data_IF_394318556018
#
_entry.id   IF_394318556018
#
_cell.length_a   1.000
_cell.length_b   1.000
_cell.length_c   1.000
_cell.angle_alpha   90.00
_cell.angle_beta   90.00
_cell.angle_gamma   90.00
#
_symmetry.space_group_name_H-M   'P 1'
#
loop_
_entity.id
_entity.type
_entity.pdbx_description
1 polymer ?
#
# COMPACT_ATOMS: atom_id res chain seq x y z
N UNK A 1 -57.31 -41.32 -42.33
CA UNK A 1 -57.01 -42.57 -43.45
C UNK A 1 -55.77 -43.08 -41.97
N UNK A 2 -56.06 -44.04 -41.45
CA UNK A 2 -55.70 -45.72 -42.10
C UNK A 2 -54.03 -45.75 -42.09
N UNK A 3 -53.43 -46.70 -41.22
CA UNK A 3 -53.53 -48.08 -40.03
C UNK A 3 -52.08 -48.13 -39.56
N UNK A 4 -52.86 -48.51 -38.15
CA UNK A 4 -52.48 -49.85 -37.90
C UNK A 4 -51.54 -50.91 -37.88
N UNK A 5 -50.92 -50.99 -36.82
CA UNK A 5 -50.55 -52.60 -36.45
C UNK A 5 -49.64 -53.36 -36.55
N UNK A 6 -48.43 -53.74 -35.58
CA UNK A 6 -48.58 -55.15 -35.19
C UNK A 6 -47.61 -55.38 -34.17
N UNK A 7 -48.07 -56.06 -32.84
CA UNK A 7 -47.15 -56.17 -32.28
C UNK A 7 -46.14 -57.48 -32.92
N UNK A 8 -45.05 -58.07 -31.53
CA UNK A 8 -44.52 -59.46 -31.53
C UNK A 8 -43.86 -59.14 -30.09
N UNK A 9 -44.28 -60.13 -29.22
CA UNK A 9 -43.44 -60.41 -27.85
C UNK A 9 -42.89 -61.63 -28.17
N UNK A 10 -41.73 -61.44 -27.62
CA UNK A 10 -40.57 -62.92 -27.34
C UNK A 10 -39.89 -62.79 -26.27
N UNK A 11 -40.27 -63.19 -24.94
CA UNK A 11 -39.13 -63.53 -23.81
C UNK A 11 -39.02 -64.76 -24.17
N UNK A 12 -37.38 -65.10 -23.40
CA UNK A 12 -36.25 -66.01 -22.59
C UNK A 12 -35.22 -65.38 -22.13
N UNK A 13 -35.22 -65.39 -20.88
CA UNK A 13 -34.89 -65.93 -20.01
C UNK A 13 -33.22 -66.75 -19.81
N UNK A 14 -32.57 -66.39 -18.97
CA UNK A 14 -31.75 -66.88 -17.59
C UNK A 14 -30.29 -66.77 -18.29
N UNK A 15 -28.87 -66.01 -17.54
CA UNK A 15 -27.68 -66.45 -17.44
C UNK A 15 -26.96 -65.65 -16.49
N UNK A 16 -27.17 -65.96 -14.79
CA UNK A 16 -26.28 -64.85 -13.86
C UNK A 16 -24.93 -65.39 -14.56
N UNK A 17 -24.01 -64.71 -14.33
CA UNK A 17 -22.52 -64.37 -14.12
C UNK A 17 -22.35 -63.33 -13.54
N UNK A 18 -21.72 -63.95 -11.93
CA UNK A 18 -21.43 -63.05 -10.99
C UNK A 18 -20.00 -62.93 -11.40
N UNK A 19 -19.52 -61.75 -11.95
CA UNK A 19 -18.08 -61.31 -11.70
C UNK A 19 -17.45 -60.16 -11.17
N UNK A 20 -16.88 -60.51 -9.81
CA UNK A 20 -16.43 -59.62 -9.22
C UNK A 20 -15.36 -58.84 -9.86
N UNK A 21 -15.25 -57.50 -10.73
CA UNK A 21 -14.61 -56.85 -10.13
C UNK A 21 -14.72 -55.58 -9.10
N UNK A 22 -13.45 -55.93 -8.37
CA UNK A 22 -13.11 -54.96 -7.72
C UNK A 22 -12.74 -53.99 -8.48
N UNK A 23 -13.18 -52.67 -8.33
CA UNK A 23 -12.61 -51.65 -8.76
C UNK A 23 -12.04 -50.99 -7.48
N UNK A 24 -11.11 -50.77 -7.22
CA UNK A 24 -10.43 -49.98 -6.33
C UNK A 24 -11.10 -48.42 -6.97
N UNK A 25 -11.50 -47.88 -5.97
CA UNK A 25 -12.25 -46.46 -5.92
C UNK A 25 -11.04 -45.98 -5.45
N UNK A 26 -9.69 -45.54 -6.67
CA UNK A 26 -8.93 -44.69 -6.50
C UNK A 26 -9.83 -42.77 -6.03
N UNK A 27 -10.03 -42.73 -4.64
CA UNK A 27 -10.39 -41.29 -4.61
C UNK A 27 -8.75 -40.59 -4.75
N UNK A 28 -9.44 -40.08 -5.73
CA UNK A 28 -8.28 -38.91 -6.25
C UNK A 28 -9.02 -37.69 -5.40
N UNK A 29 -8.11 -37.81 -3.94
CA UNK A 29 -7.93 -36.43 -3.57
C UNK A 29 -6.94 -35.70 -3.40
N UNK A 30 -7.18 -34.94 -4.90
CA UNK A 30 -6.13 -33.78 -5.48
C UNK A 30 -6.08 -33.35 -4.27
N UNK A 31 -5.77 -32.86 -3.17
CA UNK A 31 -5.69 -31.32 -2.49
C UNK A 31 -5.22 -30.76 -2.94
N UNK A 32 -6.00 -30.09 -4.12
CA UNK A 32 -6.07 -28.50 -4.51
C UNK A 32 -5.28 -27.44 -3.66
N UNK A 33 -3.51 -27.60 -3.00
CA UNK A 33 -3.14 -26.18 -2.07
C UNK A 33 -3.87 -25.16 -2.57
N UNK A 34 -4.01 -24.34 -1.64
CA UNK A 34 -4.43 -22.82 -1.69
C UNK A 34 -3.43 -22.24 -2.94
N UNK A 35 -3.68 -21.37 -3.74
CA UNK A 35 -2.83 -20.65 -4.75
C UNK A 35 -1.32 -20.25 -4.03
N UNK A 36 -0.66 -20.22 -4.52
CA UNK A 36 0.90 -19.32 -4.06
C UNK A 36 1.39 -18.51 -5.09
N UNK A 37 1.74 -17.11 -4.68
CA UNK A 37 2.87 -16.43 -5.42
C UNK A 37 4.05 -16.04 -5.03
N UNK A 38 4.93 -15.94 -5.90
CA UNK A 38 6.55 -15.58 -5.30
C UNK A 38 7.34 -16.87 -5.42
N UNK A 39 8.60 -16.62 -5.05
CA UNK A 39 9.61 -16.95 -4.94
C UNK A 39 10.23 -17.82 -4.43
N UNK A 40 10.80 -19.50 -4.44
CA UNK A 40 11.70 -19.81 -3.28
C UNK A 40 10.75 -19.63 -1.90
N UNK A 41 11.90 -19.39 -1.05
CA UNK A 41 11.09 -19.84 0.28
C UNK A 41 10.02 -17.97 0.72
N UNK A 42 10.16 -17.19 -0.13
CA UNK A 42 9.02 -16.13 -0.57
C UNK A 42 7.83 -16.08 -1.31
N UNK A 43 7.23 -17.64 -0.98
CA UNK A 43 6.11 -17.72 -1.78
C UNK A 43 5.06 -16.85 -0.53
N UNK A 44 3.69 -16.79 -1.15
CA UNK A 44 2.70 -16.37 -0.19
C UNK A 44 1.51 -17.02 -0.83
N UNK A 45 0.42 -17.33 0.13
CA UNK A 45 -1.04 -16.88 -0.50
C UNK A 45 -1.96 -16.31 0.17
N UNK A 46 -3.16 -15.77 -0.20
CA UNK A 46 -4.11 -15.06 0.59
C UNK A 46 -4.60 -15.54 2.01
N UNK A 47 -4.06 -14.49 2.94
CA UNK A 47 -4.81 -15.20 4.51
C UNK A 47 -6.04 -14.53 4.79
N UNK A 48 -6.31 -13.06 4.24
CA UNK A 48 -7.49 -12.27 4.52
C UNK A 48 -8.27 -11.91 3.25
N UNK A 49 -8.96 -11.39 2.84
CA UNK A 49 -9.40 -10.30 1.63
C UNK A 49 -10.58 -9.20 2.32
N UNK A 50 -10.69 -8.64 1.59
CA UNK A 50 -11.56 -7.29 1.72
C UNK A 50 -12.67 -7.79 2.37
N UNK A 51 -13.18 -8.70 2.77
CA UNK A 51 -14.49 -9.32 3.28
C UNK A 51 -13.98 -9.07 5.11
N UNK A 52 -12.37 -9.26 5.25
CA UNK A 52 -12.32 -8.98 6.96
C UNK A 52 -11.83 -7.56 7.35
N UNK A 53 -12.59 -6.67 6.41
CA UNK A 53 -12.13 -4.88 7.01
C UNK A 53 -13.84 -4.95 7.38
N UNK A 54 -14.24 -3.93 8.42
CA UNK A 54 -15.31 -3.18 9.03
C UNK A 54 -16.26 -3.13 7.60
N UNK A 55 -17.47 -3.35 7.99
CA UNK A 55 -18.48 -3.12 6.95
C UNK A 55 -18.78 -1.65 5.52
N UNK A 56 -18.57 -0.91 6.70
CA UNK A 56 -18.07 0.70 6.02
C UNK A 56 -17.27 1.08 5.15
N UNK A 57 -15.87 0.40 5.62
CA UNK A 57 -15.05 0.17 5.03
C UNK A 57 -15.38 -0.75 3.04
N UNK A 58 -15.57 -1.64 3.63
CA UNK A 58 -16.33 -2.92 2.73
C UNK A 58 -17.07 -1.50 1.50
N UNK A 59 -18.07 -1.03 1.73
CA UNK A 59 -18.88 -0.15 0.88
C UNK A 59 -17.81 1.01 0.18
N UNK A 60 -17.36 1.25 0.51
CA UNK A 60 -16.16 2.37 -0.24
C UNK A 60 -14.75 2.23 -0.98
N UNK A 61 -14.87 0.99 -0.77
CA UNK A 61 -13.66 0.19 -0.96
C UNK A 61 -13.26 1.01 -2.79
N UNK A 62 -13.92 0.82 -3.64
CA UNK A 62 -13.64 1.47 -4.72
C UNK A 62 -12.89 2.80 -4.52
N UNK A 63 -13.07 3.48 -3.97
CA UNK A 63 -12.13 4.64 -3.52
C UNK A 63 -10.93 4.07 -2.41
N UNK A 64 -10.79 2.99 -2.75
CA UNK A 64 -9.03 2.65 -2.24
C UNK A 64 -8.07 3.56 -2.98
N UNK A 65 -7.22 3.93 -2.32
CA UNK A 65 -6.02 4.69 -2.22
C UNK A 65 -5.67 5.39 -1.49
N UNK A 66 -5.03 4.69 -0.36
CA UNK A 66 -4.23 5.04 0.35
C UNK A 66 -3.27 3.82 0.42
N UNK A 67 -2.12 4.38 1.55
CA UNK A 67 -0.78 3.75 2.12
C UNK A 67 -1.02 3.33 3.79
N UNK A 68 -0.30 2.58 4.23
CA UNK A 68 -0.02 1.83 5.97
C UNK A 68 1.01 2.55 6.36
N UNK A 69 0.62 2.62 7.73
CA UNK A 69 1.11 3.16 8.59
C UNK A 69 1.36 1.79 10.10
N UNK A 70 2.40 1.69 10.84
CA UNK A 70 2.78 0.52 11.40
C UNK A 70 2.97 1.26 12.76
N UNK A 71 2.65 0.88 13.62
CA UNK A 71 2.82 1.09 15.41
C UNK A 71 4.11 0.47 15.54
N UNK A 72 5.38 0.71 15.60
CA UNK A 72 6.47 0.27 15.13
C UNK A 72 7.57 0.30 17.21
N UNK A 73 6.36 0.76 17.91
CA UNK A 73 6.28 0.75 19.36
C UNK A 73 6.60 -0.64 19.75
N UNK A 74 8.00 -0.81 21.30
CA UNK A 74 7.76 -2.33 21.46
C UNK A 74 6.41 -2.74 22.16
N UNK A 75 5.72 -3.93 21.26
CA UNK A 75 4.93 -5.15 22.14
C UNK A 75 3.40 -4.48 21.21
N UNK A 76 3.32 -3.48 20.35
CA UNK A 76 2.64 -3.20 19.48
C UNK A 76 2.71 -3.61 17.99
N UNK A 77 2.08 -3.15 17.09
CA UNK A 77 2.40 -3.46 15.67
C UNK A 77 0.80 -3.59 15.04
N UNK A 78 0.24 -2.54 15.48
CA UNK A 78 -1.44 -2.49 15.32
C UNK A 78 -0.87 -1.72 13.46
N UNK A 79 -1.65 -1.82 12.49
CA UNK A 79 -1.53 -1.34 11.31
C UNK A 79 -2.81 -0.11 11.08
N UNK A 80 -2.46 1.14 10.85
CA UNK A 80 -3.42 1.93 10.19
C UNK A 80 -3.63 2.21 8.65
N UNK A 81 -4.76 2.72 8.27
CA UNK A 81 -4.58 3.08 7.31
C UNK A 81 -6.04 3.70 7.04
N UNK A 82 -6.47 4.22 6.04
CA UNK A 82 -7.64 5.03 5.25
C UNK A 82 -7.98 4.84 4.16
N UNK A 83 -9.64 5.03 4.27
CA UNK A 83 -10.65 4.75 3.04
C UNK A 83 -11.08 5.99 2.59
N UNK A 84 -11.32 6.68 1.42
CA UNK A 84 -12.08 8.19 1.51
C UNK A 84 -13.50 7.57 1.65
N UNK A 85 -14.35 8.26 2.53
CA UNK A 85 -16.06 8.07 2.79
C UNK A 85 -15.78 7.26 4.36
N UNK A 86 -14.79 6.52 4.24
CA UNK A 86 -15.13 5.64 5.66
C UNK A 86 -14.34 5.89 7.24
N UNK A 87 -12.79 6.53 6.46
CA UNK A 87 -12.22 7.09 7.24
C UNK A 87 -10.90 6.08 7.92
N UNK A 88 -10.17 6.29 8.93
CA UNK A 88 -9.15 5.50 9.57
C UNK A 88 -9.28 4.06 10.04
N UNK A 89 -8.81 3.38 9.71
CA UNK A 89 -9.53 1.65 9.54
C UNK A 89 -8.08 1.13 10.59
N UNK A 90 -8.07 1.28 11.71
CA UNK A 90 -6.95 -0.35 12.31
C UNK A 90 -7.23 -1.70 12.17
N UNK A 91 -6.09 -1.91 12.29
CA UNK A 91 -5.97 -3.66 12.27
C UNK A 91 -5.17 -4.17 13.15
N UNK A 92 -5.89 -4.88 13.79
CA UNK A 92 -4.78 -5.48 15.37
C UNK A 92 -3.47 -5.70 15.06
N UNK A 93 -2.64 -5.99 15.98
CA UNK A 93 -0.88 -6.48 15.52
C UNK A 93 -0.69 -7.74 15.24
N UNK A 94 -1.77 -8.92 15.92
CA UNK A 94 -1.84 -10.54 15.39
C UNK A 94 -2.67 -10.19 13.80
N UNK A 95 -3.29 -9.69 13.15
CA UNK A 95 -3.55 -9.04 11.78
C UNK A 95 -5.46 -9.85 11.95
N UNK A 96 -5.88 -10.08 13.09
CA UNK A 96 -7.21 -10.78 13.28
C UNK A 96 -8.48 -9.87 12.71
N UNK A 97 -8.08 -8.95 13.72
CA UNK A 97 -9.11 -8.11 13.90
C UNK A 97 -8.83 -6.79 13.43
N UNK A 98 -9.94 -5.88 12.83
CA UNK A 98 -10.40 -4.89 11.94
C UNK A 98 -11.47 -4.02 12.74
N UNK A 99 -11.06 -2.50 13.02
CA UNK A 99 -12.27 -2.11 12.98
C UNK A 99 -12.08 -0.55 12.60
N UNK A 100 -13.07 0.28 12.44
CA UNK A 100 -13.09 1.84 12.48
C UNK A 100 -12.68 2.66 13.07
N UNK A 101 -11.79 3.96 13.37
CA UNK A 101 -11.68 5.18 14.32
C UNK A 101 -12.30 6.09 13.95
N UNK A 102 -12.80 6.44 15.27
CA UNK A 102 -13.12 8.34 15.19
C UNK A 102 -12.28 8.62 14.40
N UNK A 103 -12.89 9.21 13.10
CA UNK A 103 -12.36 10.42 12.33
C UNK A 103 -12.79 11.53 11.93
N UNK A 104 -12.61 12.61 11.82
CA UNK A 104 -12.77 14.32 11.46
C UNK A 104 -13.24 13.92 10.14
N UNK A 105 -14.89 15.15 9.71
CA UNK A 105 -14.81 14.83 8.87
C UNK A 105 -14.28 15.52 7.86
N UNK A 106 -13.40 16.89 8.34
CA UNK A 106 -12.10 17.19 6.91
C UNK A 106 -11.27 15.93 6.50
N UNK A 107 -10.88 14.99 7.28
CA UNK A 107 -10.47 14.01 6.86
C UNK A 107 -11.18 13.50 6.13
N UNK A 108 -12.52 12.54 6.49
CA UNK A 108 -13.13 11.36 6.34
C UNK A 108 -13.48 11.31 4.74
N UNK A 109 -13.61 12.82 4.25
CA UNK A 109 -14.28 13.16 3.09
C UNK A 109 -13.27 13.01 1.43
N UNK A 110 -12.34 13.27 2.16
CA UNK A 110 -11.05 13.25 1.53
C UNK A 110 -10.15 11.74 0.94
N UNK A 111 -9.58 11.84 0.06
CA UNK A 111 -8.13 10.92 0.13
C UNK A 111 -6.83 11.07 0.91
N UNK A 112 -6.87 10.23 1.85
CA UNK A 112 -5.99 10.27 3.01
C UNK A 112 -4.49 9.32 2.11
N UNK A 113 -4.45 9.84 1.35
CA UNK A 113 -3.28 9.15 0.40
C UNK A 113 -2.72 8.30 0.80
N UNK A 114 -1.94 8.44 2.19
CA UNK A 114 -1.02 7.33 2.67
C UNK A 114 -0.90 7.68 4.19
N UNK A 115 -0.08 7.27 4.96
CA UNK A 115 -0.13 7.40 6.51
C UNK A 115 1.53 6.38 6.84
N UNK A 116 1.85 7.84 7.96
CA UNK A 116 2.72 7.29 8.64
C UNK A 116 2.88 7.23 9.85
N UNK A 117 3.12 6.61 10.78
CA UNK A 117 3.08 6.71 12.11
C UNK A 117 4.51 6.83 12.90
N UNK A 118 4.20 7.95 13.60
CA UNK A 118 5.92 8.08 14.18
C UNK A 118 5.42 8.58 16.14
N UNK A 119 6.63 9.12 15.99
CA UNK A 119 6.86 9.66 18.27
C UNK A 119 7.13 10.60 18.30
N UNK A 120 6.58 11.60 19.18
CA UNK A 120 7.14 12.83 19.74
C UNK A 120 8.57 12.21 20.20
N UNK A 121 9.69 13.37 20.73
CA UNK A 121 10.50 13.04 21.58
C UNK A 121 10.14 12.71 22.93
N UNK A 122 8.92 12.74 23.78
CA UNK A 122 8.38 12.69 24.48
C UNK A 122 7.55 11.24 24.52
N UNK A 123 7.91 10.52 23.51
CA UNK A 123 7.18 9.27 23.13
C UNK A 123 5.74 9.52 22.76
N UNK A 124 5.14 10.25 23.05
CA UNK A 124 4.16 10.27 22.48
C UNK A 124 3.50 9.88 20.90
N UNK A 125 2.93 9.18 20.42
CA UNK A 125 2.17 8.75 19.36
C UNK A 125 1.40 9.40 18.55
N UNK A 126 2.01 9.68 17.38
CA UNK A 126 0.72 10.28 16.20
C UNK A 126 0.97 9.34 14.77
N UNK A 127 -0.33 9.24 14.38
CA UNK A 127 -0.50 9.17 12.63
C UNK A 127 -0.41 10.71 11.85
N UNK A 128 0.17 10.81 10.54
CA UNK A 128 -0.18 11.41 10.04
C UNK A 128 -0.42 11.20 8.87
N UNK A 129 -1.74 11.88 7.66
CA UNK A 129 -1.99 11.24 6.26
C UNK A 129 -1.93 13.12 5.80
N UNK A 130 -1.01 12.74 4.43
CA UNK A 130 -1.53 13.41 3.19
C UNK A 130 -3.27 13.91 3.05
N UNK A 131 -3.75 14.86 2.77
CA UNK A 131 -5.36 15.15 2.00
C UNK A 131 -5.10 15.42 0.48
N UNK A 132 -4.59 15.22 -0.35
CA UNK A 132 -3.86 15.27 -1.44
C UNK A 132 -5.43 15.63 -2.04
N UNK A 133 -6.30 15.17 -1.91
CA UNK A 133 -7.49 16.26 -2.44
C UNK A 133 -7.80 17.58 -2.14
N UNK A 134 -7.58 17.86 -0.90
CA UNK A 134 -7.82 19.47 -0.03
C UNK A 134 -6.38 20.06 0.31
N UNK A 135 -5.19 19.18 -0.04
CA UNK A 135 -3.69 20.28 0.02
C UNK A 135 -3.94 20.38 1.55
N UNK A 136 -3.57 19.43 2.77
CA UNK A 136 -3.78 19.29 3.66
C UNK A 136 -2.94 18.24 4.27
N UNK A 137 -2.07 18.61 5.40
CA UNK A 137 -1.53 17.36 5.92
C UNK A 137 -2.67 17.21 7.33
N UNK A 138 -3.09 16.09 7.70
CA UNK A 138 -3.69 16.04 8.76
C UNK A 138 -2.84 14.96 9.90
N UNK A 139 -2.49 15.67 11.61
CA UNK A 139 -2.04 14.67 12.12
C UNK A 139 -3.25 14.32 13.40
N UNK A 140 -3.24 13.28 13.82
CA UNK A 140 -4.13 12.94 14.78
C UNK A 140 -3.18 11.82 16.14
N UNK A 141 -3.92 11.88 16.69
CA UNK A 141 -3.91 10.71 18.06
C UNK A 141 -4.05 9.30 16.96
N UNK A 142 -4.03 7.99 18.16
CA UNK A 142 -4.02 7.17 17.78
C UNK A 142 -5.15 6.27 18.14
N UNK A 143 -6.75 7.54 18.15
CA UNK A 143 -7.94 7.25 18.64
C UNK A 143 -8.04 7.58 17.64
N UNK A 144 -7.62 8.21 16.81
CA UNK A 144 -8.61 8.82 15.16
C UNK A 144 -8.16 10.42 15.49
N UNK A 145 -8.43 11.12 16.65
CA UNK A 145 -8.66 12.24 16.74
C UNK A 145 -8.07 13.61 15.92
N UNK A 146 -8.40 14.37 15.29
CA UNK A 146 -7.72 15.17 14.49
C UNK A 146 -7.00 16.04 16.05
N UNK A 147 -5.62 16.40 15.61
CA UNK A 147 -4.85 17.10 16.68
C UNK A 147 -4.44 18.43 15.61
N UNK A 148 -4.17 18.27 14.52
CA UNK A 148 -3.75 18.97 13.67
C UNK A 148 -4.10 19.22 12.48
N UNK A 149 -3.71 20.62 12.03
CA UNK A 149 -3.68 20.35 9.89
C UNK A 149 -2.76 21.12 9.54
N UNK A 150 -1.87 20.84 9.39
CA UNK A 150 -0.83 22.30 8.45
C UNK A 150 -1.77 22.22 6.78
N UNK A 151 -2.23 23.53 6.41
CA UNK A 151 -2.38 24.49 5.47
C UNK A 151 -1.62 24.12 4.45
N UNK A 152 -1.95 24.13 2.70
CA UNK A 152 -0.48 24.51 1.71
C UNK A 152 0.03 25.82 1.99
N UNK A 153 1.32 25.72 1.73
CA UNK A 153 2.16 26.89 2.02
C UNK A 153 1.13 28.05 1.44
N UNK A 154 1.38 29.65 1.84
CA UNK A 154 0.64 30.82 1.26
C UNK A 154 0.93 31.80 0.23
N UNK A 155 2.20 31.31 -0.09
CA UNK A 155 2.94 31.78 -0.88
C UNK A 155 3.90 33.40 -0.44
N UNK A 156 3.89 33.19 0.69
CA UNK A 156 5.06 34.38 1.35
C UNK A 156 6.32 34.13 1.89
N UNK A 157 6.46 32.64 1.93
CA UNK A 157 7.84 31.97 2.77
C UNK A 157 8.89 31.70 1.39
N UNK A 158 9.96 31.80 1.54
CA UNK A 158 10.88 31.03 1.43
C UNK A 158 10.92 29.48 1.66
N UNK A 159 10.99 28.87 0.73
CA UNK A 159 9.93 27.37 0.90
C UNK A 159 11.86 26.44 0.00
N UNK A 160 13.14 27.08 0.42
CA UNK A 160 14.50 26.48 0.34
C UNK A 160 14.75 26.20 -1.03
N UNK A 161 14.21 26.34 -2.29
CA UNK A 161 14.22 26.43 -3.38
C UNK A 161 13.64 27.03 -4.56
N UNK A 162 14.42 27.68 -5.14
CA UNK A 162 13.64 29.16 -6.02
C UNK A 162 12.35 28.61 -6.84
N UNK A 163 12.21 27.67 -7.51
CA UNK A 163 11.11 26.88 -8.40
C UNK A 163 9.95 26.61 -7.39
N UNK A 164 10.37 26.14 -6.03
CA UNK A 164 9.22 25.95 -5.23
C UNK A 164 8.90 27.30 -4.11
N UNK A 165 9.04 28.72 -4.24
CA UNK A 165 9.22 29.44 -3.96
C UNK A 165 8.28 30.37 -4.73
N UNK A 166 8.86 30.46 -6.02
CA UNK A 166 7.90 30.88 -6.95
C UNK A 166 6.59 30.00 -7.40
N UNK A 167 6.39 28.83 -7.32
CA UNK A 167 5.36 27.96 -7.65
C UNK A 167 4.38 28.62 -6.71
N UNK A 168 4.49 28.56 -5.00
CA UNK A 168 3.86 28.94 -4.62
C UNK A 168 3.46 30.48 -4.11
N UNK A 169 4.28 31.24 -4.60
CA UNK A 169 3.83 32.86 -4.79
C UNK A 169 2.91 32.98 -6.36
N UNK A 170 3.01 32.30 -6.97
CA UNK A 170 2.35 32.21 -7.97
C UNK A 170 0.99 31.50 -7.87
N UNK A 171 0.58 31.11 -6.44
CA UNK A 171 -0.69 30.37 -5.95
C UNK A 171 -0.60 29.26 -6.31
N UNK A 172 0.25 28.04 -6.52
CA UNK A 172 0.34 26.56 -7.23
C UNK A 172 -0.03 25.81 -6.62
N UNK A 173 -0.86 24.78 -7.08
CA UNK A 173 -1.49 24.16 -6.19
C UNK A 173 -0.79 22.85 -5.20
N UNK A 174 -1.10 22.64 -4.01
CA UNK A 174 -0.45 21.60 -3.24
C UNK A 174 -1.48 20.39 -3.40
N UNK A 175 -0.50 19.29 -4.19
CA UNK A 175 -1.66 18.14 -3.91
C UNK A 175 -0.25 17.06 -3.32
N UNK A 176 -0.58 16.93 -1.79
CA UNK A 176 0.67 16.07 -1.44
C UNK A 176 0.33 14.28 -1.54
N UNK A 177 1.67 13.50 -2.02
CA UNK A 177 1.39 12.65 -2.16
C UNK A 177 1.53 11.76 -1.12
N UNK A 178 2.35 12.19 -0.26
CA UNK A 178 2.46 11.37 0.99
C UNK A 178 3.09 12.24 1.78
N UNK A 179 3.53 12.10 3.20
CA UNK A 179 4.44 12.38 4.77
C UNK A 179 4.96 11.56 4.99
N UNK A 180 6.38 11.46 5.47
CA UNK A 180 7.12 11.09 6.34
C UNK A 180 7.39 11.74 7.62
N UNK A 181 7.91 11.28 8.95
CA UNK A 181 8.61 12.33 9.77
C UNK A 181 9.57 11.63 10.60
N UNK A 182 10.60 12.36 10.48
CA UNK A 182 12.08 12.21 10.59
C UNK A 182 12.74 13.22 11.46
N UNK A 183 13.34 13.44 13.33
CA UNK A 183 13.88 14.26 13.82
C UNK A 183 12.84 15.60 14.03
N UNK A 184 11.68 15.81 13.96
CA UNK A 184 10.72 16.87 13.77
C UNK A 184 10.59 17.42 12.71
N UNK A 185 10.66 16.54 11.77
CA UNK A 185 10.35 17.40 10.12
C UNK A 185 9.62 16.32 9.69
N UNK A 186 8.61 16.77 9.04
CA UNK A 186 7.72 16.28 8.03
C UNK A 186 8.86 16.66 6.37
N UNK A 187 8.54 15.24 5.49
CA UNK A 187 9.07 15.07 4.16
C UNK A 187 7.46 14.98 3.13
N UNK A 188 7.68 15.92 2.39
CA UNK A 188 6.39 16.27 1.82
C UNK A 188 6.67 15.51 0.36
N UNK A 189 6.31 14.61 -0.41
CA UNK A 189 6.75 14.81 -1.67
C UNK A 189 4.78 15.05 -2.71
N UNK A 190 5.42 16.27 -3.95
CA UNK A 190 3.87 16.85 -4.03
C UNK A 190 4.26 16.04 -5.60
N UNK A 191 4.04 14.86 -5.62
CA UNK A 191 4.15 14.81 -7.32
C UNK A 191 2.75 14.71 -8.51
N UNK A 192 1.68 14.91 -7.69
CA UNK A 192 0.71 15.17 -8.28
C UNK A 192 0.68 16.36 -8.26
N UNK A 193 1.38 17.80 -8.15
CA UNK A 193 1.56 18.95 -8.01
C UNK A 193 1.95 18.62 -9.25
N UNK A 194 1.92 19.99 -9.90
CA UNK A 194 3.30 20.41 -11.10
C UNK A 194 4.77 20.63 -10.69
N UNK A 195 4.88 20.64 -9.43
CA UNK A 195 5.68 21.38 -8.72
C UNK A 195 7.06 19.51 -8.86
N UNK A 196 6.77 18.96 -8.25
CA UNK A 196 7.14 17.94 -8.19
C UNK A 196 8.14 17.52 -7.58
N UNK A 197 8.34 18.60 -5.99
CA UNK A 197 9.31 18.45 -5.02
C UNK A 197 8.94 17.87 -3.85
N UNK A 198 10.21 17.73 -2.74
CA UNK A 198 9.96 17.02 -1.59
C UNK A 198 9.84 18.50 -0.77
N UNK A 199 8.64 18.85 0.05
CA UNK A 199 8.69 19.87 0.37
C UNK A 199 9.10 19.43 1.99
N UNK A 200 9.34 20.16 2.86
CA UNK A 200 9.29 19.87 4.32
C UNK A 200 8.25 21.35 5.25
N UNK A 201 8.69 20.69 6.30
CA UNK A 201 7.70 21.41 7.63
C UNK A 201 8.45 20.75 8.51
N UNK A 202 8.45 21.80 9.56
CA UNK A 202 8.95 22.06 11.30
C UNK A 202 7.98 21.51 12.18
N UNK A 203 8.11 20.51 13.15
CA UNK A 203 7.11 20.08 13.88
C UNK A 203 7.75 20.99 15.05
N UNK A 204 7.32 22.04 15.44
CA UNK A 204 7.76 23.45 16.31
C UNK A 204 7.13 22.55 18.13
N UNK A 205 6.33 22.46 18.24
CA UNK A 205 5.69 21.99 19.50
C UNK A 205 4.71 20.63 19.11
N UNK A 206 5.08 19.59 19.98
CA UNK A 206 3.65 18.35 20.16
C UNK A 206 2.38 18.85 21.07
N UNK A 207 2.42 19.74 21.96
CA UNK A 207 1.27 19.96 23.33
C UNK A 207 1.74 21.87 23.63
N UNK A 208 0.71 22.30 22.97
CA UNK A 208 -0.61 22.18 22.25
C UNK A 208 0.33 21.98 20.63
N UNK A 209 -0.05 21.19 19.76
CA UNK A 209 0.38 20.83 18.19
C UNK A 209 0.77 21.49 17.63
N UNK A 210 1.61 22.13 16.95
CA UNK A 210 2.09 23.40 15.87
C UNK A 210 2.99 22.74 14.91
N UNK A 211 2.84 22.74 13.64
CA UNK A 211 4.07 22.83 12.84
C UNK A 211 4.25 24.00 11.58
N UNK A 212 5.11 23.88 10.80
CA UNK A 212 5.08 25.30 10.11
C UNK A 212 6.25 24.74 8.69
N UNK A 213 6.00 25.58 7.69
CA UNK A 213 6.88 24.92 6.52
C UNK A 213 8.19 25.53 7.20
N UNK A 214 9.05 25.34 5.94
CA UNK A 214 10.51 25.10 6.67
C UNK A 214 10.89 25.22 5.02
N UNK A 215 12.14 26.26 5.36
CA UNK A 215 13.13 26.35 3.87
C UNK A 215 14.08 25.10 3.56
N UNK A 216 13.29 24.36 2.93
CA UNK A 216 14.27 22.78 2.48
C UNK A 216 12.97 22.38 2.41
N UNK A 217 13.37 22.76 0.19
CA UNK A 217 12.92 21.75 -1.02
C UNK A 217 13.64 20.84 -2.02
N UNK A 218 13.40 19.86 -2.37
CA UNK A 218 14.60 19.23 -3.03
C UNK A 218 13.75 18.14 -3.97
N UNK A 219 14.38 17.64 -4.99
CA UNK A 219 14.15 16.71 -6.20
C UNK A 219 13.79 18.00 -7.32
N UNK A 220 12.61 17.84 -7.63
CA UNK A 220 11.71 18.39 -8.79
C UNK A 220 11.56 18.08 -10.19
N UNK A 221 10.68 18.16 -10.88
CA UNK A 221 10.27 17.17 -12.22
C UNK A 221 11.61 17.05 -13.12
N UNK A 222 11.70 15.41 -13.32
CA UNK A 222 12.45 15.11 -14.33
C UNK A 222 13.27 13.93 -14.20
N UNK A 223 13.80 13.58 -15.31
CA UNK A 223 14.46 12.31 -15.34
C UNK A 223 16.34 12.07 -14.54
N UNK A 224 16.35 13.22 -14.36
CA UNK A 224 17.73 13.32 -13.93
C UNK A 224 17.99 12.48 -12.54
N UNK A 225 19.38 12.75 -12.05
CA UNK A 225 19.96 12.12 -11.05
C UNK A 225 19.17 13.22 -9.79
N UNK A 226 18.49 12.50 -8.90
CA UNK A 226 17.60 13.25 -7.88
C UNK A 226 16.09 13.78 -8.60
N UNK A 227 15.87 13.89 -9.39
CA UNK A 227 14.80 14.54 -10.15
C UNK A 227 13.99 13.41 -10.04
N UNK A 228 12.37 13.74 -10.28
CA UNK A 228 11.33 12.71 -9.88
C UNK A 228 10.41 12.98 -11.08
N UNK A 229 9.93 11.80 -12.12
CA UNK A 229 8.91 11.69 -12.93
C UNK A 229 7.51 11.77 -12.07
N UNK A 230 7.10 11.65 -11.09
CA UNK A 230 6.58 11.64 -9.98
C UNK A 230 6.93 10.95 -8.57
N UNK A 231 7.21 11.49 -8.27
CA UNK A 231 7.98 11.32 -6.59
C UNK A 231 6.62 11.54 -5.64
N UNK A 232 6.28 9.97 -5.24
CA UNK A 232 5.04 9.93 -4.97
C UNK A 232 4.94 9.00 -3.37
N UNK A 233 5.96 7.87 -2.80
CA UNK A 233 5.78 7.89 -1.33
C UNK A 233 7.06 8.39 -1.15
N UNK A 234 7.06 8.60 0.16
CA UNK A 234 8.22 8.93 0.70
C UNK A 234 8.52 8.04 2.28
N UNK A 235 9.66 7.85 2.66
CA UNK A 235 10.01 6.39 3.50
C UNK A 235 11.19 6.69 4.09
N UNK A 236 11.10 6.68 5.34
CA UNK A 236 12.61 6.41 6.12
C UNK A 236 12.78 5.29 6.59
N UNK A 237 14.13 4.74 6.18
CA UNK A 237 13.93 3.44 6.75
C UNK A 237 14.72 2.86 8.21
N UNK A 238 14.16 1.93 8.76
CA UNK A 238 13.90 2.32 10.38
C UNK A 238 15.55 2.32 10.86
N UNK A 239 16.10 2.92 11.87
CA UNK A 239 17.93 3.17 12.22
C UNK A 239 17.98 3.96 11.39
N UNK A 240 17.94 4.85 10.60
CA UNK A 240 18.60 5.36 9.28
C UNK A 240 18.05 6.97 9.34
N UNK A 241 18.95 7.71 8.90
CA UNK A 241 18.64 9.25 8.72
C UNK A 241 18.46 9.46 6.75
N UNK A 242 17.87 8.21 6.43
CA UNK A 242 17.77 8.23 4.93
C UNK A 242 16.57 8.21 4.71
N UNK A 243 16.14 9.68 3.69
CA UNK A 243 14.52 9.57 2.82
C UNK A 243 14.91 8.90 1.50
N UNK A 244 13.81 7.67 1.57
CA UNK A 244 14.00 7.37 0.29
C UNK A 244 12.08 7.53 -0.60
N UNK A 245 12.27 7.91 -1.69
CA UNK A 245 10.99 8.87 -2.36
C UNK A 245 11.33 7.76 -3.48
N UNK A 246 9.81 7.17 -3.77
CA UNK A 246 9.40 6.19 -5.12
C UNK A 246 9.02 7.12 -6.29
N UNK A 247 9.73 6.81 -7.28
CA UNK A 247 9.72 7.45 -8.29
C UNK A 247 8.97 6.99 -9.38
N UNK A 248 7.57 6.95 -9.69
CA UNK A 248 7.11 6.21 -10.54
C UNK A 248 7.75 6.07 -11.73
N UNK A 249 7.28 6.83 -13.26
CA UNK A 249 7.71 6.25 -14.11
C UNK A 249 9.40 6.39 -14.25
N UNK A 250 10.38 6.83 -13.34
CA UNK A 250 11.78 6.32 -13.85
C UNK A 250 11.94 5.52 -13.04
N UNK A 251 11.12 4.22 -12.89
CA UNK A 251 10.70 2.34 -12.33
C UNK A 251 12.00 2.67 -11.19
N UNK A 252 11.72 3.43 -9.86
CA UNK A 252 12.94 3.76 -9.09
C UNK A 252 12.75 4.04 -7.31
N UNK A 253 13.66 4.06 -7.27
CA UNK A 253 13.21 4.54 -5.12
C UNK A 253 14.82 5.50 -4.91
N UNK A 254 14.75 6.85 -5.25
CA UNK A 254 15.59 7.55 -4.82
C UNK A 254 16.42 8.16 -3.51
N UNK A 255 17.19 7.63 -2.89
CA UNK A 255 17.79 7.88 -1.89
C UNK A 255 18.13 9.42 -1.88
N UNK A 256 18.05 10.20 -0.24
CA UNK A 256 18.58 11.21 0.24
C UNK A 256 18.59 11.50 1.45
N UNK A 257 19.79 12.06 1.74
CA UNK A 257 19.70 12.80 3.38
C UNK A 257 18.96 13.61 3.67
N UNK A 258 18.70 13.38 5.03
CA UNK A 258 17.20 14.62 5.84
C UNK A 258 17.96 16.03 4.81
N UNK A 259 18.52 16.35 4.52
CA UNK A 259 18.55 17.92 4.28
C UNK A 259 18.77 17.51 2.69
N UNK A 260 17.86 16.64 1.79
CA UNK A 260 17.93 16.81 0.90
C UNK A 260 18.74 16.38 -0.17
N UNK A 261 20.18 15.85 0.30
CA UNK A 261 21.49 15.75 -0.83
C UNK A 261 21.12 13.98 -1.59
N UNK A 262 21.40 13.69 -2.49
CA UNK A 262 21.30 12.86 -3.45
C UNK A 262 22.25 12.15 -3.00
N UNK A 263 22.14 10.75 -2.70
CA UNK A 263 22.71 9.79 -1.72
C UNK A 263 23.10 8.42 -2.99
N UNK A 264 21.90 7.86 -3.70
CA UNK A 264 21.60 6.80 -4.94
C UNK A 264 20.37 6.15 -5.14
N UNK A 265 20.49 5.57 -6.10
CA UNK A 265 19.02 4.83 -6.26
C UNK A 265 18.92 3.58 -6.42
N UNK A 266 18.22 2.95 -5.95
CA UNK A 266 17.19 1.81 -5.75
C UNK A 266 16.56 1.09 -7.48
N UNK A 267 17.01 0.68 -7.98
CA UNK A 267 16.60 0.49 -9.27
C UNK A 267 15.21 -0.89 -9.26
N UNK A 268 14.12 -0.78 -9.91
CA UNK A 268 13.14 -1.89 -9.94
C UNK A 268 13.17 -1.87 -11.35
N UNK A 269 12.02 -3.74 -11.53
CA UNK A 269 12.07 -3.90 -13.21
C UNK A 269 11.40 -2.93 -13.66
N UNK A 270 12.50 -2.14 -14.66
CA UNK A 270 11.80 -1.51 -15.80
C UNK A 270 10.82 -1.50 -16.16
N UNK A 271 10.07 -0.09 -16.09
CA UNK A 271 8.95 -0.21 -16.53
C UNK A 271 7.37 -0.45 -15.50
N UNK A 272 8.21 -0.61 -14.42
CA UNK A 272 7.45 -0.70 -13.00
C UNK A 272 7.25 0.97 -12.42
N UNK A 273 5.95 1.00 -11.85
CA UNK A 273 5.55 2.26 -11.54
C UNK A 273 5.65 2.35 -9.83
N UNK A 274 6.67 2.17 -8.94
CA UNK A 274 6.68 2.06 -7.70
C UNK A 274 5.73 3.22 -6.83
N UNK A 275 4.57 2.62 -6.25
CA UNK A 275 3.52 4.15 -5.19
C UNK A 275 4.46 4.10 -3.79
N UNK A 276 5.23 3.21 -3.12
CA UNK A 276 6.11 3.55 -2.21
C UNK A 276 6.49 2.37 -1.65
N UNK A 277 7.47 2.74 -0.85
CA UNK A 277 8.47 1.50 -0.01
C UNK A 277 7.96 1.39 1.18
N UNK A 278 7.75 0.36 1.64
CA UNK A 278 8.01 -0.15 3.27
C UNK A 278 8.90 -0.49 3.87
N UNK A 279 9.45 -0.50 5.10
CA UNK A 279 10.84 -1.40 5.65
C UNK A 279 10.26 -2.13 6.90
N UNK A 280 10.88 -3.36 6.44
CA UNK A 280 10.82 -3.96 8.23
C UNK A 280 11.41 -4.84 8.34
N UNK A 281 12.78 -4.68 9.26
CA UNK A 281 13.87 -5.42 9.53
C UNK A 281 14.97 -5.43 8.20
N UNK A 282 14.75 -6.28 7.89
CA UNK A 282 16.02 -6.97 6.57
C UNK A 282 14.88 -6.64 5.49
N UNK A 283 13.38 -6.58 5.22
CA UNK A 283 13.00 -6.71 4.06
C UNK A 283 12.28 -5.12 3.89
N UNK A 284 11.87 -4.89 2.98
CA UNK A 284 11.03 -4.05 2.46
C UNK A 284 10.18 -5.00 1.03
N UNK A 285 8.62 -4.30 0.83
CA UNK A 285 7.56 -3.96 0.10
C UNK A 285 7.69 -2.88 -0.85
N UNK A 286 7.94 -2.89 -1.91
CA UNK A 286 7.00 -2.49 -2.59
C UNK A 286 5.69 -2.09 -4.02
N UNK A 287 5.06 -2.00 -3.61
CA UNK A 287 3.53 -1.91 -3.92
C UNK A 287 3.42 -1.17 -5.49
N UNK A 288 3.24 -1.21 -6.59
CA UNK A 288 3.54 -0.90 -7.79
C UNK A 288 2.40 -0.98 -8.55
N UNK A 289 2.20 0.88 -9.24
CA UNK A 289 0.84 0.88 -9.77
C UNK A 289 0.87 0.02 -10.91
N UNK A 290 2.00 -0.08 -11.89
CA UNK A 290 2.09 -1.36 -12.94
C UNK A 290 3.31 -1.73 -13.10
N UNK A 291 3.19 -3.16 -13.02
CA UNK A 291 4.71 -3.83 -13.38
C UNK A 291 5.03 -3.26 -14.78
N UNK A 292 6.43 -3.94 -15.19
CA UNK A 292 6.98 -4.10 -16.68
C UNK A 292 5.93 -5.04 -17.33
N UNK A 293 5.03 -5.64 -17.16
CA UNK A 293 3.82 -6.21 -18.47
C UNK A 293 2.75 -5.15 -17.71
N UNK A 294 2.54 -4.45 -19.04
CA UNK A 294 1.30 -3.79 -18.61
C UNK A 294 -0.71 -4.71 -19.45
N UNK A 295 -0.12 -5.98 -19.92
CA UNK A 295 -1.03 -7.02 -19.97
C UNK A 295 -1.58 -7.34 -18.88
N UNK A 296 -0.76 -7.40 -17.58
CA UNK A 296 -0.69 -8.21 -16.37
C UNK A 296 -1.30 -7.46 -15.04
N UNK A 297 -1.73 -7.47 -14.06
CA UNK A 297 -2.02 -7.13 -13.00
C UNK A 297 -0.59 -6.62 -12.00
N UNK A 298 -0.33 -5.61 -11.45
CA UNK A 298 0.42 -4.92 -10.63
C UNK A 298 1.33 -5.60 -9.44
N UNK A 299 2.62 -5.62 -9.81
CA UNK A 299 3.50 -6.48 -8.77
C UNK A 299 3.54 -6.57 -7.28
N UNK A 300 3.90 -6.57 -6.25
CA UNK A 300 4.25 -6.50 -5.37
C UNK A 300 5.52 -7.33 -5.31
N UNK A 301 6.81 -6.24 -5.16
CA UNK A 301 8.19 -6.74 -4.82
C UNK A 301 8.44 -6.76 -3.45
N UNK A 302 8.81 -8.07 -3.57
CA UNK A 302 9.47 -7.85 -1.57
C UNK A 302 11.30 -8.25 -2.26
N UNK A 303 11.56 -7.42 -0.88
CA UNK A 303 13.15 -6.96 -1.07
C UNK A 303 13.62 -7.88 0.17
N UNK A 304 14.76 -7.93 -0.01
CA UNK A 304 16.15 -8.49 1.36
C UNK A 304 17.10 -8.14 1.72
N UNK A 305 17.62 -7.24 1.97
CA UNK A 305 18.78 -6.40 1.80
C UNK A 305 18.75 -5.36 0.87
N UNK A 306 17.72 -4.61 0.19
CA UNK A 306 18.04 -4.05 -0.90
C UNK A 306 17.90 -5.16 -2.23
N UNK A 307 17.96 -6.32 -2.30
CA UNK A 307 17.88 -7.11 -3.47
C UNK A 307 16.29 -7.83 -3.61
N UNK A 308 15.72 -7.64 -4.70
CA UNK A 308 14.85 -8.00 -5.03
C UNK A 308 14.83 -9.76 -5.15
N UNK A 309 14.20 -10.38 -4.05
CA UNK A 309 14.19 -11.72 -4.07
C UNK A 309 12.84 -12.19 -4.64
N UNK A 310 11.26 -11.46 -4.71
CA UNK A 310 10.24 -12.24 -4.61
C UNK A 310 9.78 -11.33 -5.49
N UNK A 311 8.56 -11.29 -6.18
CA UNK A 311 7.70 -10.79 -7.00
C UNK A 311 6.07 -11.86 -6.85
N UNK A 312 5.61 -11.20 -6.00
CA UNK A 312 4.07 -11.54 -5.59
C UNK A 312 3.10 -10.77 -7.08
N UNK A 313 2.32 -11.57 -7.33
CA UNK A 313 1.18 -11.33 -9.00
C UNK A 313 -0.09 -11.41 -7.92
N UNK A 314 -0.74 -10.70 -7.07
CA UNK A 314 -2.26 -10.86 -6.78
C UNK A 314 -2.81 -11.14 -7.38
N UNK A 315 -3.39 -10.76 -9.02
CA UNK A 315 -4.10 -10.90 -9.80
C UNK A 315 -4.44 -12.63 -10.45
N UNK A 316 -2.68 -12.48 -10.83
CA UNK A 316 -2.29 -13.45 -11.82
C UNK A 316 -2.77 -15.21 -11.25
N UNK A 317 -1.64 -14.28 -9.90
CA UNK A 317 -1.20 -16.57 -9.37
C UNK A 317 -2.73 -16.54 -8.05
N UNK A 318 -2.97 -15.39 -7.38
CA UNK A 318 -3.69 -15.40 -6.28
C UNK A 318 -4.81 -15.72 -6.56
N UNK A 319 -5.52 -15.14 -8.03
CA UNK A 319 -6.75 -15.16 -8.11
C UNK A 319 -7.54 -13.75 -7.64
N UNK A 320 -7.14 -12.70 -7.70
CA UNK A 320 -7.56 -11.19 -7.19
C UNK A 320 -7.94 -10.70 -8.32
N UNK A 321 -8.85 -10.54 -8.58
CA UNK A 321 -8.94 -9.73 -10.07
C UNK A 321 -8.99 -8.51 -9.75
N UNK A 322 -9.54 -7.71 -9.00
CA UNK A 322 -9.21 -6.38 -8.49
C UNK A 322 -7.69 -5.76 -8.47
N UNK A 323 -6.91 -6.58 -7.95
CA UNK A 323 -5.58 -6.29 -7.98
C UNK A 323 -4.91 -5.80 -9.48
N UNK A 324 -5.96 -4.78 -10.00
CA UNK A 324 -5.02 -4.16 -11.74
C UNK A 324 -3.97 -3.53 -11.43
N UNK A 325 -4.13 -2.89 -10.52
CA UNK A 325 -2.69 -1.36 -9.77
C UNK A 325 -3.06 -1.35 -8.54
N UNK A 326 -1.67 -1.97 -7.54
CA UNK A 326 -1.62 -1.92 -6.11
C UNK A 326 -1.12 -0.45 -5.72
N UNK A 327 -1.72 -0.12 -5.13
CA UNK A 327 -1.47 1.42 -4.42
C UNK A 327 -0.28 1.95 -3.23
N UNK A 328 -0.20 0.43 -2.48
CA UNK A 328 0.26 0.64 -1.55
C UNK A 328 0.46 -1.10 -0.95
N UNK A 329 1.94 -1.32 -0.42
CA UNK A 329 1.75 -2.46 0.42
C UNK A 329 2.88 -2.35 1.83
N UNK A 330 2.44 -3.45 2.48
CA UNK A 330 3.35 -3.16 3.72
C UNK A 330 3.89 -4.38 3.98
N UNK A 331 5.10 -4.89 4.68
CA UNK A 331 5.49 -5.70 5.33
C UNK A 331 5.22 -5.75 6.49
N UNK A 332 5.04 -6.95 7.77
CA UNK A 332 5.70 -7.00 8.87
C UNK A 332 6.00 -8.68 9.19
N UNK A 333 6.90 -9.02 9.95
CA UNK A 333 7.04 -10.76 10.29
C UNK A 333 6.24 -10.32 12.29
N UNK A 334 6.25 -11.29 11.88
CA UNK A 334 5.58 -12.34 13.19
C UNK A 334 5.39 -14.15 12.91
N UNK A 335 5.65 -14.46 14.37
CA UNK A 335 6.51 -15.64 14.20
C UNK A 335 7.10 -16.16 13.24
N UNK A 336 8.52 -15.86 12.81
CA UNK A 336 8.88 -16.21 11.72
C UNK A 336 8.87 -16.24 10.96
N UNK A 337 7.26 -15.67 10.52
CA UNK A 337 6.75 -15.38 9.09
C UNK A 337 6.39 -13.74 8.33
N UNK A 338 6.51 -13.55 7.18
CA UNK A 338 6.28 -12.78 6.77
C UNK A 338 4.91 -12.33 6.71
N UNK A 339 4.45 -11.47 6.59
CA UNK A 339 2.77 -10.91 6.19
C UNK A 339 2.74 -9.43 5.30
N UNK A 340 2.12 -9.91 4.33
CA UNK A 340 1.99 -8.48 3.41
C UNK A 340 0.56 -7.97 3.36
N UNK A 341 0.54 -6.78 3.50
CA UNK A 341 -0.85 -6.20 3.62
C UNK A 341 -0.90 -5.26 2.36
N UNK A 342 -1.47 -5.35 1.49
CA UNK A 342 -1.62 -4.48 -0.27
C UNK A 342 -3.27 -3.84 0.14
N UNK A 343 -2.84 -2.99 -0.92
CA UNK A 343 -4.44 -2.42 -1.28
C UNK A 343 -3.94 -1.86 -2.75
N UNK A 344 -4.99 -2.23 -3.29
CA UNK A 344 -5.35 -2.22 -4.58
C UNK A 344 -6.16 -0.60 -5.19
N UNK A 345 -6.00 0.13 -6.03
CA UNK A 345 -6.38 1.25 -6.38
C UNK A 345 -7.24 0.85 -7.92
N UNK A 346 -8.37 1.41 -8.49
CA UNK A 346 -9.41 1.07 -9.78
C UNK A 346 -8.85 0.00 -10.00
N UNK A 347 -10.04 -1.31 -9.74
CA UNK A 347 -11.33 -0.85 -9.05
C UNK A 347 -11.59 -0.16 -7.58
N UNK A 348 -9.99 -0.63 -6.89
CA UNK A 348 -10.11 -0.90 -5.66
C UNK A 348 -9.92 -2.26 -4.76
N UNK A 349 -9.60 -2.84 -3.83
CA UNK A 349 -9.61 -4.00 -3.28
C UNK A 349 -8.63 -4.26 -2.19
N UNK A 350 -8.54 -5.06 -1.52
CA UNK A 350 -7.75 -5.29 -0.19
C UNK A 350 -7.36 -6.58 0.07
N UNK A 351 -6.47 -6.53 0.53
CA UNK A 351 -5.71 -8.35 0.64
C UNK A 351 -4.26 -8.14 1.94
N UNK A 352 -4.50 -9.05 2.90
CA UNK A 352 -3.31 -9.58 3.74
C UNK A 352 -3.23 -11.07 2.82
N UNK A 353 -1.56 -10.80 3.11
CA UNK A 353 -0.95 -12.41 2.21
C UNK A 353 0.28 -12.82 3.58
N UNK A 354 -0.18 -14.37 3.20
CA UNK A 354 1.10 -14.63 4.68
C UNK A 354 1.58 -15.90 3.91
N UNK A 355 2.74 -15.77 4.18
CA UNK A 355 4.14 -16.44 3.24
C UNK A 355 3.88 -18.14 3.96
N UNK A 356 3.84 -18.57 2.96
CA UNK A 356 4.11 -20.17 3.28
C UNK A 356 5.16 -20.54 3.34
N UNK A 357 5.01 -21.90 3.82
CA UNK A 357 6.51 -22.44 4.64
C UNK A 357 6.87 -23.67 3.40
#
# INVERSE_FOLDING_TARGET
MKRLLYHSVFALALGAAWLLAGGSSQTLQGQNSPPTSGKGKYKFRVLYTSSHLPAEAQQVLTKAHGGFALDRRPGRGEVYFALPGAGIIQISSDLKTTRMLPTDAAMRDTNMHNAVFWQAKDGTPFLSFPGNGVGKIFTTDLSGKLIHTLNAPDGTRDMGHPIATDYFAGRGNFVPTDVEQLDGMFYIPTGYSNLDFVLTARITSTAPFAAEWHDLAFGGRGAGVGQFGTGHGVTVPPGTKRIDIADRPNSEIDRFTRHGQYLSTLRLPLGSFPCDIFYFDEYAVVGSLHGPDRSKGAPVYLLENDELVSTIMPKEDLGLANFTHIHNAMVKKMNGKLYIIAQAWNPGDFAIFEQVQ
#
